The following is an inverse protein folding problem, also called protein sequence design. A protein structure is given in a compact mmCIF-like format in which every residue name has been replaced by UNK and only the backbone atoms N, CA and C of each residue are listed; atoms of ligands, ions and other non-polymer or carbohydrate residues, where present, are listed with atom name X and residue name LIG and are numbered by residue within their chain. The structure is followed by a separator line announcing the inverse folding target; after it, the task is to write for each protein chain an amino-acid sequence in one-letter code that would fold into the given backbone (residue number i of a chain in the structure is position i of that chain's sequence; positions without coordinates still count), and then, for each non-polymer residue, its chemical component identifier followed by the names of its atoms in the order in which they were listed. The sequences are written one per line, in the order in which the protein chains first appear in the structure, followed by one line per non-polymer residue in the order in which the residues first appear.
data_IF_652338602275
#
_entry.id   IF_652338602275
#
_cell.length_a   1.000
_cell.length_b   1.000
_cell.length_c   1.000
_cell.angle_alpha   90.00
_cell.angle_beta   90.00
_cell.angle_gamma   90.00
#
_symmetry.space_group_name_H-M   'P 1'
#
loop_
_entity.id
_entity.type
_entity.pdbx_description
1 polymer ?
#
# COMPACT_ATOMS: atom_id res chain seq x y z
N UNK A 1 -11.88 -34.04 26.46
CA UNK A 1 -11.95 -34.96 25.31
C UNK A 1 -13.31 -35.63 24.89
N UNK A 2 -13.47 -34.72 23.41
CA UNK A 2 -14.49 -35.01 22.19
C UNK A 2 -14.10 -34.10 21.37
N UNK A 3 -13.23 -34.31 20.09
CA UNK A 3 -12.98 -34.06 19.07
C UNK A 3 -14.19 -33.56 18.31
N UNK A 4 -14.30 -32.07 17.53
CA UNK A 4 -15.03 -32.27 16.33
C UNK A 4 -14.77 -31.36 15.17
N UNK A 5 -13.70 -31.69 14.55
CA UNK A 5 -13.36 -30.69 13.23
C UNK A 5 -14.88 -30.30 12.37
N UNK A 6 -14.80 -28.86 12.25
CA UNK A 6 -15.58 -28.75 11.04
C UNK A 6 -14.79 -27.16 10.20
N UNK A 7 -14.00 -27.85 8.69
CA UNK A 7 -13.85 -27.26 8.02
C UNK A 7 -14.88 -26.22 7.38
N UNK A 8 -14.59 -24.92 7.54
CA UNK A 8 -15.63 -23.91 6.61
C UNK A 8 -14.89 -22.98 5.97
N UNK A 9 -15.34 -23.73 4.67
CA UNK A 9 -14.89 -22.51 3.22
C UNK A 9 -15.11 -21.39 3.23
N UNK A 10 -14.43 -20.12 3.44
CA UNK A 10 -14.42 -18.81 2.64
C UNK A 10 -14.19 -18.13 1.51
N UNK A 11 -15.25 -18.02 1.12
CA UNK A 11 -14.54 -17.66 -0.41
C UNK A 11 -14.89 -16.07 -0.11
N UNK A 12 -14.11 -15.38 -0.69
CA UNK A 12 -14.18 -13.82 -0.11
C UNK A 12 -13.82 -13.46 -2.04
N UNK A 13 -15.50 -12.67 -2.16
CA UNK A 13 -15.44 -12.43 -3.47
C UNK A 13 -14.66 -11.28 -3.46
N UNK A 14 -13.36 -10.85 -4.08
CA UNK A 14 -12.81 -9.83 -4.64
C UNK A 14 -13.60 -9.51 -5.66
N UNK A 15 -14.03 -8.29 -5.84
CA UNK A 15 -14.68 -7.70 -7.11
C UNK A 15 -13.83 -6.16 -7.50
N UNK A 16 -12.91 -6.39 -8.01
CA UNK A 16 -12.66 -5.69 -9.21
C UNK A 16 -12.93 -4.91 -10.15
N UNK A 17 -13.71 -4.03 -10.00
CA UNK A 17 -14.83 -3.44 -10.85
C UNK A 17 -13.99 -3.10 -12.36
N UNK A 18 -13.88 -3.95 -13.43
CA UNK A 18 -14.03 -3.62 -14.97
C UNK A 18 -14.43 -2.80 -15.76
N UNK A 19 -14.31 -1.28 -15.68
CA UNK A 19 -15.05 -0.66 -16.57
C UNK A 19 -14.64 -0.62 -17.96
N UNK A 20 -15.12 -1.44 -18.77
CA UNK A 20 -16.00 -1.69 -20.32
C UNK A 20 -16.35 -0.55 -20.47
N UNK A 21 -15.82 0.65 -21.27
CA UNK A 21 -16.03 1.25 -22.38
C UNK A 21 -17.13 0.98 -23.13
N UNK A 22 -18.48 1.34 -23.30
CA UNK A 22 -19.69 0.94 -23.99
C UNK A 22 -19.41 2.26 -25.28
N UNK A 23 -19.16 2.20 -26.47
CA UNK A 23 -18.82 3.58 -27.41
C UNK A 23 -20.75 3.29 -27.87
N UNK A 24 -21.19 4.11 -28.18
CA UNK A 24 -22.42 4.68 -28.30
C UNK A 24 -22.13 5.80 -29.63
N UNK A 25 -22.50 5.74 -30.50
CA UNK A 25 -22.36 5.97 -31.95
C UNK A 25 -23.87 7.24 -31.97
N UNK A 26 -23.34 8.04 -33.03
CA UNK A 26 -24.31 8.86 -33.57
C UNK A 26 -24.50 10.49 -32.32
N UNK A 27 -24.56 11.39 -33.59
CA UNK A 27 -24.46 11.65 -34.96
C UNK A 27 -24.96 13.57 -35.25
N UNK A 28 -24.02 14.05 -36.07
CA UNK A 28 -24.36 15.37 -36.84
C UNK A 28 -24.48 16.40 -36.15
N UNK A 29 -23.79 17.51 -36.79
CA UNK A 29 -24.06 19.24 -36.77
C UNK A 29 -22.73 19.87 -36.63
N UNK A 30 -22.43 20.07 -38.02
CA UNK A 30 -21.15 21.13 -37.94
C UNK A 30 -22.26 22.29 -38.39
N UNK A 31 -21.23 23.69 -38.21
CA UNK A 31 -20.01 23.94 -39.12
C UNK A 31 -19.27 24.91 -39.17
N UNK A 32 -18.25 25.00 -39.91
CA UNK A 32 -17.14 25.95 -40.80
C UNK A 32 -16.33 26.63 -40.09
N UNK A 33 -15.00 26.61 -40.60
CA UNK A 33 -14.26 27.45 -41.06
C UNK A 33 -13.16 28.38 -39.99
N UNK A 34 -12.14 28.60 -39.54
CA UNK A 34 -10.78 29.29 -40.51
C UNK A 34 -9.46 28.40 -40.11
N UNK A 35 -9.02 28.48 -41.30
CA UNK A 35 -7.39 27.75 -41.90
C UNK A 35 -6.69 28.56 -41.41
N UNK A 36 -5.30 28.56 -40.92
CA UNK A 36 -4.03 29.03 -40.96
C UNK A 36 -2.85 28.27 -41.41
N UNK A 37 -2.56 28.25 -42.63
CA UNK A 37 -1.46 27.42 -42.77
C UNK A 37 -0.03 27.10 -42.38
N UNK A 38 0.48 26.23 -42.59
CA UNK A 38 2.27 25.43 -42.41
C UNK A 38 2.93 26.07 -41.45
N UNK A 39 3.69 25.25 -41.26
CA UNK A 39 5.22 25.48 -41.55
C UNK A 39 5.66 23.54 -40.75
N UNK A 40 5.93 22.86 -42.19
CA UNK A 40 6.78 21.91 -41.89
C UNK A 40 7.97 22.21 -40.67
N UNK A 41 8.29 20.97 -39.92
CA UNK A 41 9.99 21.09 -39.15
C UNK A 41 10.92 19.92 -40.48
N UNK A 42 11.52 19.98 -40.84
CA UNK A 42 12.87 19.52 -41.48
C UNK A 42 13.12 18.34 -40.73
N UNK A 43 13.49 16.99 -41.42
CA UNK A 43 14.20 15.82 -40.68
C UNK A 43 15.49 16.24 -41.09
N UNK A 44 16.37 16.00 -39.91
CA UNK A 44 17.69 16.54 -39.61
C UNK A 44 18.52 14.98 -38.83
N UNK A 45 18.80 13.54 -39.57
CA UNK A 45 19.40 12.96 -39.32
C UNK A 45 20.88 13.29 -38.81
N UNK A 46 21.38 12.55 -37.60
CA UNK A 46 22.69 12.25 -37.56
C UNK A 46 22.91 11.23 -36.86
N UNK A 47 24.42 10.70 -37.94
CA UNK A 47 24.59 9.52 -37.90
C UNK A 47 25.67 9.61 -36.62
N UNK A 48 25.53 8.18 -35.69
CA UNK A 48 26.77 7.79 -34.81
C UNK A 48 27.62 6.73 -35.42
N UNK A 49 29.17 7.29 -34.89
CA UNK A 49 30.03 6.36 -35.61
C UNK A 49 30.43 5.30 -34.92
N UNK A 50 30.85 4.36 -35.21
CA UNK A 50 30.84 2.58 -34.40
C UNK A 50 32.88 2.99 -34.74
N UNK A 51 33.29 2.78 -33.33
CA UNK A 51 34.93 2.66 -33.06
C UNK A 51 34.96 0.47 -33.17
N UNK A 52 35.90 0.31 -34.37
CA UNK A 52 36.43 -0.77 -34.73
C UNK A 52 37.14 -1.97 -33.47
N UNK A 53 37.20 -3.02 -33.99
CA UNK A 53 38.04 -3.91 -32.87
C UNK A 53 39.07 -4.05 -32.89
N UNK A 54 39.96 -4.65 -31.98
CA UNK A 54 40.80 -5.48 -32.33
C UNK A 54 41.73 -5.56 -30.44
N UNK A 55 42.72 -6.93 -30.16
CA UNK A 55 42.61 -8.29 -30.48
C UNK A 55 43.55 -8.36 -29.74
N UNK A 56 43.64 -9.72 -29.49
CA UNK A 56 45.04 -10.39 -28.78
C UNK A 56 45.21 -10.84 -27.44
N UNK A 57 44.72 -11.88 -26.29
CA UNK A 57 45.29 -12.60 -25.66
C UNK A 57 46.72 -13.63 -26.51
N UNK A 58 47.99 -13.66 -25.19
CA UNK A 58 48.12 -14.87 -25.00
C UNK A 58 49.00 -14.83 -23.50
N UNK A 59 48.62 -16.12 -22.91
CA UNK A 59 50.03 -16.86 -22.58
C UNK A 59 49.96 -17.21 -20.77
N UNK A 60 49.50 -18.43 -20.43
CA UNK A 60 50.48 -18.63 -19.24
C UNK A 60 51.49 -18.54 -18.80
N UNK A 61 51.94 -18.93 -17.20
CA UNK A 61 52.99 -19.48 -16.92
C UNK A 61 52.48 -19.09 -14.88
N UNK A 62 52.49 -20.74 -14.97
CA UNK A 62 52.54 -21.11 -13.42
C UNK A 62 52.35 -21.33 -12.28
N UNK A 63 51.73 -21.78 -11.64
CA UNK A 63 51.56 -22.34 -9.97
C UNK A 63 52.69 -22.00 -9.06
N UNK A 64 52.87 -21.53 -7.60
CA UNK A 64 53.03 -22.68 -6.76
C UNK A 64 51.99 -22.68 -6.09
N UNK A 65 52.41 -23.98 -5.62
CA UNK A 65 51.77 -24.54 -4.16
C UNK A 65 51.81 -24.11 -3.05
N UNK A 66 50.53 -23.56 -2.23
CA UNK A 66 50.47 -23.42 -0.82
C UNK A 66 49.69 -23.97 -0.28
N UNK A 67 49.86 -24.80 0.70
CA UNK A 67 48.85 -25.64 1.91
C UNK A 67 47.40 -25.24 2.11
N UNK A 68 46.55 -26.30 1.88
CA UNK A 68 45.15 -26.37 2.47
C UNK A 68 45.22 -25.82 4.14
N UNK A 69 45.13 -25.28 4.64
CA UNK A 69 44.54 -25.55 5.74
C UNK A 69 42.99 -25.74 6.00
N UNK A 70 42.53 -26.57 6.59
CA UNK A 70 41.40 -26.74 6.86
C UNK A 70 40.68 -26.02 7.59
N UNK A 71 39.38 -25.62 6.92
CA UNK A 71 38.54 -24.92 7.37
C UNK A 71 38.56 -25.70 8.36
N UNK A 72 38.24 -25.25 10.09
CA UNK A 72 37.44 -25.51 11.09
C UNK A 72 36.03 -25.63 10.77
N UNK A 73 35.27 -27.08 10.99
CA UNK A 73 34.17 -26.50 10.91
C UNK A 73 33.42 -25.31 11.69
N UNK A 74 32.28 -24.50 11.05
CA UNK A 74 31.84 -23.37 11.27
C UNK A 74 31.06 -23.55 12.49
N UNK A 75 31.11 -22.54 13.30
CA UNK A 75 30.75 -22.46 14.35
C UNK A 75 29.04 -22.49 13.78
N UNK A 76 28.06 -23.28 13.98
CA UNK A 76 26.60 -23.14 13.87
C UNK A 76 26.34 -21.86 14.72
N UNK A 77 26.64 -20.91 13.52
CA UNK A 77 25.83 -19.68 13.84
C UNK A 77 24.68 -19.64 14.50
N UNK A 78 24.62 -18.92 15.88
CA UNK A 78 23.41 -18.70 16.33
C UNK A 78 22.45 -18.22 15.30
N UNK A 79 21.13 -18.77 15.56
CA UNK A 79 20.04 -18.01 14.55
C UNK A 79 20.06 -16.89 14.53
N UNK A 80 20.29 -16.31 13.48
CA UNK A 80 19.86 -14.82 13.33
C UNK A 80 18.46 -14.27 14.21
N UNK A 81 18.81 -13.21 15.34
CA UNK A 81 17.49 -12.87 16.11
C UNK A 81 17.26 -11.56 15.16
N UNK A 82 15.95 -11.16 15.24
CA UNK A 82 15.59 -10.18 14.85
C UNK A 82 15.35 -9.80 13.61
N UNK A 83 14.87 -8.45 12.96
CA UNK A 83 13.36 -8.84 11.87
C UNK A 83 14.24 -9.05 10.93
N UNK A 84 15.54 -9.12 10.42
CA UNK A 84 16.15 -9.47 9.39
C UNK A 84 16.45 -10.61 8.98
N UNK A 85 16.02 -11.71 9.87
CA UNK A 85 15.99 -12.91 9.87
C UNK A 85 14.85 -13.61 9.35
N UNK A 86 14.08 -12.81 9.72
CA UNK A 86 12.22 -12.81 9.04
C UNK A 86 12.45 -13.46 7.58
N UNK A 87 12.04 -14.15 7.10
CA UNK A 87 11.41 -14.80 6.02
C UNK A 87 10.16 -13.85 5.54
N UNK A 88 9.70 -12.94 4.73
CA UNK A 88 8.27 -12.05 4.57
C UNK A 88 7.73 -12.75 3.50
N UNK A 89 8.58 -14.01 2.90
CA UNK A 89 7.41 -14.86 1.67
C UNK A 89 7.03 -15.77 2.48
N UNK A 90 7.64 -16.44 3.53
CA UNK A 90 6.97 -17.53 3.79
C UNK A 90 5.99 -17.34 5.31
N UNK A 91 5.53 -16.15 5.65
CA UNK A 91 4.42 -15.49 6.29
C UNK A 91 3.16 -15.61 6.13
N UNK A 92 2.21 -15.68 7.01
CA UNK A 92 1.09 -15.37 7.21
C UNK A 92 0.83 -13.60 6.88
N UNK A 93 0.40 -12.92 6.47
CA UNK A 93 0.43 -11.58 5.98
C UNK A 93 -0.98 -11.36 6.49
N UNK A 94 -1.92 -10.13 7.39
CA UNK A 94 -2.69 -9.60 7.49
C UNK A 94 -3.01 -8.98 5.92
N UNK A 95 -3.87 -8.80 5.10
CA UNK A 95 -4.07 -8.04 3.73
C UNK A 95 -3.88 -6.36 3.78
N UNK A 96 -3.43 -5.89 3.40
CA UNK A 96 -2.86 -4.45 3.94
C UNK A 96 -4.26 -3.52 3.28
N UNK A 97 -5.13 -3.88 2.66
CA UNK A 97 -6.20 -3.34 1.71
C UNK A 97 -7.69 -3.67 2.45
N UNK A 98 -7.53 -5.44 2.76
CA UNK A 98 -8.73 -5.89 3.71
C UNK A 98 -8.88 -6.34 4.71
N UNK A 99 -9.34 -5.68 5.42
CA UNK A 99 -9.22 -5.97 7.38
C UNK A 99 -9.36 -7.43 7.55
N UNK A 100 -10.68 -8.00 6.63
CA UNK A 100 -11.08 -9.56 7.10
C UNK A 100 -10.16 -10.25 6.48
N UNK A 101 -9.36 -9.77 5.34
CA UNK A 101 -8.59 -11.13 4.96
C UNK A 101 -7.05 -11.39 5.69
N UNK A 102 -6.46 -12.70 4.92
CA UNK A 102 -5.04 -13.34 5.48
C UNK A 102 -4.86 -13.98 3.88
N UNK A 103 -2.99 -13.59 4.20
CA UNK A 103 -2.71 -14.11 2.90
C UNK A 103 -1.68 -15.18 3.49
N UNK A 104 -1.52 -16.30 3.59
CA UNK A 104 -0.40 -17.04 3.60
C UNK A 104 0.99 -17.25 2.60
N UNK A 105 2.00 -16.56 2.32
CA UNK A 105 2.99 -16.66 1.24
C UNK A 105 3.88 -18.00 1.85
N UNK A 106 3.88 -18.39 0.89
CA UNK A 106 4.96 -19.70 0.91
C UNK A 106 5.98 -19.72 -0.67
N UNK A 107 7.56 -19.36 -0.26
CA UNK A 107 8.20 -18.85 -1.26
C UNK A 107 8.09 -17.68 -2.25
N UNK A 108 7.33 -16.15 -1.17
CA UNK A 108 7.16 -15.39 -1.75
C UNK A 108 6.25 -15.06 -2.45
N UNK A 109 5.17 -16.07 -2.39
CA UNK A 109 3.79 -15.82 -3.57
C UNK A 109 3.00 -16.73 -2.97
N UNK A 110 1.54 -16.01 -2.93
CA UNK A 110 0.30 -16.80 -2.48
C UNK A 110 -0.28 -16.63 -3.86
N UNK A 111 -1.57 -17.75 -4.41
CA UNK A 111 -2.47 -17.73 -5.36
C UNK A 111 -4.00 -17.47 -4.47
N UNK A 112 -4.82 -16.64 -4.95
CA UNK A 112 -6.55 -16.42 -4.67
C UNK A 112 -7.54 -16.74 -5.50
N UNK A 113 -8.76 -17.02 -4.91
CA UNK A 113 -9.71 -16.67 -6.06
C UNK A 113 -9.58 -16.05 -6.98
N UNK A 114 -10.33 -16.42 -8.76
CA UNK A 114 -10.10 -15.67 -9.25
C UNK A 114 -8.97 -15.10 -10.28
N UNK A 115 -7.95 -15.75 -10.13
CA UNK A 115 -6.58 -15.50 -10.22
C UNK A 115 -5.93 -14.77 -9.36
N UNK A 116 -6.29 -14.38 -8.53
CA UNK A 116 -5.61 -13.14 -7.80
C UNK A 116 -4.57 -13.65 -7.22
N UNK A 117 -3.25 -13.65 -7.50
CA UNK A 117 -1.94 -13.97 -6.69
C UNK A 117 -1.46 -12.66 -5.99
N UNK A 118 -0.67 -13.28 -5.09
CA UNK A 118 0.23 -12.22 -4.25
C UNK A 118 1.70 -12.32 -4.14
N UNK A 119 2.41 -11.45 -4.76
CA UNK A 119 3.78 -11.61 -3.90
C UNK A 119 4.09 -10.68 -2.90
N UNK A 120 5.75 -11.19 -2.42
CA UNK A 120 6.56 -10.26 -1.91
C UNK A 120 7.93 -9.57 -2.61
N UNK A 121 8.04 -8.41 -2.30
CA UNK A 121 9.40 -7.71 -3.02
C UNK A 121 10.50 -8.20 -2.24
N UNK A 122 11.36 -9.10 -3.04
CA UNK A 122 12.62 -9.31 -1.66
C UNK A 122 13.53 -8.29 -1.69
N UNK A 123 13.12 -7.12 -1.45
CA UNK A 123 14.36 -6.00 -1.07
C UNK A 123 13.61 -5.07 0.25
N UNK A 124 13.46 -5.94 1.43
CA UNK A 124 12.60 -5.22 2.72
C UNK A 124 13.92 -3.57 3.06
N UNK A 125 13.37 -2.77 2.88
CA UNK A 125 13.97 -1.83 3.83
C UNK A 125 14.22 -1.68 5.16
N UNK A 126 15.27 -2.11 6.04
CA UNK A 126 15.22 -1.88 7.56
C UNK A 126 15.41 -0.60 7.97
N UNK A 127 15.00 -0.29 8.88
CA UNK A 127 14.59 0.78 9.88
C UNK A 127 14.55 0.70 11.06
N UNK A 128 14.29 1.36 12.33
CA UNK A 128 13.99 1.53 13.45
C UNK A 128 12.76 2.19 13.51
N UNK A 129 11.91 1.73 13.23
CA UNK A 129 10.16 2.40 12.58
C UNK A 129 9.72 2.96 14.25
N UNK A 130 9.66 2.18 15.38
CA UNK A 130 9.39 2.11 16.54
C UNK A 130 9.99 3.50 18.12
N UNK A 131 11.13 3.20 17.74
CA UNK A 131 12.26 3.91 18.42
C UNK A 131 12.89 3.04 19.08
N UNK A 132 12.28 1.74 19.33
CA UNK A 132 12.74 0.96 20.26
C UNK A 132 14.75 0.46 20.55
N UNK A 133 14.95 0.76 19.56
CA UNK A 133 16.38 0.17 19.21
C UNK A 133 16.40 -1.20 18.22
N UNK A 134 15.67 -1.65 18.30
CA UNK A 134 15.91 -3.07 17.23
C UNK A 134 15.58 -2.54 15.98
N UNK A 135 16.05 -3.51 15.07
CA UNK A 135 15.41 -2.82 13.77
C UNK A 135 13.90 -3.26 13.27
N UNK A 136 13.53 -2.08 12.22
CA UNK A 136 12.03 -3.13 11.97
C UNK A 136 12.00 -3.16 10.37
N UNK A 137 10.95 -3.69 9.77
CA UNK A 137 11.01 -3.14 8.30
C UNK A 137 10.12 -2.45 7.54
N UNK A 138 10.39 -2.10 6.59
CA UNK A 138 9.19 -1.49 5.45
C UNK A 138 9.09 -3.15 4.60
N UNK A 139 7.81 -3.71 4.18
CA UNK A 139 8.11 -4.37 3.04
C UNK A 139 6.95 -4.55 1.70
N UNK A 140 6.92 -4.81 0.43
CA UNK A 140 6.01 -4.56 -0.25
C UNK A 140 5.41 -5.77 -0.65
N UNK A 141 4.33 -5.60 -0.31
CA UNK A 141 2.95 -6.68 -1.23
C UNK A 141 2.72 -6.45 -2.55
N UNK A 142 2.98 -6.94 -3.57
CA UNK A 142 1.66 -7.05 -4.40
C UNK A 142 0.50 -8.27 -4.82
N UNK A 143 -0.30 -7.62 -5.03
CA UNK A 143 -1.05 -7.99 -5.59
C UNK A 143 -1.93 -7.93 -6.67
N UNK A 144 -1.97 -8.99 -7.65
CA UNK A 144 -2.15 -8.76 -9.02
C UNK A 144 -3.53 -9.39 -9.71
N UNK A 145 -4.29 -9.37 -10.22
CA UNK A 145 -5.79 -9.77 -10.91
C UNK A 145 -5.89 -9.90 -12.53
N UNK A 146 -5.82 -10.34 -13.72
CA UNK A 146 -5.55 -10.34 -14.80
C UNK A 146 -4.46 -8.81 -15.29
N UNK A 147 -5.59 -8.09 -15.35
CA UNK A 147 -4.28 -6.86 -15.83
C UNK A 147 -4.45 -6.19 -14.71
N UNK A 148 -4.65 -6.09 -13.72
CA UNK A 148 -4.85 -4.85 -12.41
C UNK A 148 -3.83 -5.54 -11.38
N UNK A 149 -2.82 -4.02 -10.82
CA UNK A 149 -2.09 -4.41 -10.02
C UNK A 149 -2.30 -3.90 -8.52
N UNK A 150 -2.32 -4.14 -7.46
CA UNK A 150 -2.20 -3.26 -5.78
C UNK A 150 -0.85 -3.32 -5.65
N UNK A 151 0.11 -2.42 -5.25
CA UNK A 151 1.48 -2.69 -4.67
C UNK A 151 1.10 -1.57 -3.44
N UNK A 152 1.28 -1.94 -2.35
CA UNK A 152 1.12 -1.95 -0.66
C UNK A 152 2.96 -2.15 -0.21
N UNK A 153 2.89 -0.87 0.36
CA UNK A 153 4.19 -1.03 1.29
C UNK A 153 3.96 -0.60 2.65
N UNK A 154 4.02 -2.00 3.62
CA UNK A 154 3.84 -2.31 4.90
C UNK A 154 4.95 -2.41 5.74
N UNK A 155 4.55 -1.70 7.55
CA UNK A 155 5.46 -1.79 8.00
C UNK A 155 5.23 -3.07 8.76
N UNK A 156 6.40 -3.44 9.25
CA UNK A 156 6.64 -4.73 10.43
C UNK A 156 7.22 -4.42 11.44
N UNK A 157 7.05 -4.06 12.75
CA UNK A 157 7.45 -3.73 14.04
C UNK A 157 8.06 -5.16 14.52
N UNK A 158 9.28 -5.34 15.09
CA UNK A 158 10.65 -6.27 15.53
C UNK A 158 9.59 -6.28 17.00
N UNK A 159 9.66 -7.62 17.90
CA UNK A 159 9.09 -7.47 19.13
C UNK A 159 10.11 -8.78 19.40
N UNK A 160 10.87 -8.23 20.42
CA UNK A 160 12.19 -8.65 20.99
C UNK A 160 11.77 -9.14 22.01
N UNK A 161 10.54 -9.04 22.80
CA UNK A 161 9.65 -9.68 24.04
C UNK A 161 9.51 -10.89 23.62
N UNK A 162 8.77 -11.30 22.44
CA UNK A 162 8.39 -12.30 21.73
C UNK A 162 8.68 -13.08 20.92
N UNK A 163 9.74 -12.56 20.41
CA UNK A 163 11.11 -12.68 18.89
C UNK A 163 10.21 -12.96 17.62
N UNK A 164 9.29 -11.81 17.30
CA UNK A 164 8.52 -11.74 16.39
C UNK A 164 7.86 -10.71 15.77
N UNK A 165 7.82 -10.89 14.34
CA UNK A 165 7.78 -9.88 13.68
C UNK A 165 5.96 -9.39 13.57
N UNK A 166 5.91 -8.30 13.47
CA UNK A 166 4.24 -7.58 13.61
C UNK A 166 3.61 -6.79 12.67
N UNK A 167 2.98 -6.92 12.09
CA UNK A 167 2.37 -6.60 10.67
C UNK A 167 1.68 -5.15 11.34
N UNK A 168 2.25 -3.89 10.76
CA UNK A 168 1.24 -2.57 10.97
C UNK A 168 0.28 -2.73 10.05
N UNK A 169 -0.81 -1.96 9.70
CA UNK A 169 -2.06 -2.47 9.11
C UNK A 169 -3.11 -1.25 9.00
N UNK A 170 -3.34 -0.43 7.97
CA UNK A 170 -3.60 -0.88 6.77
C UNK A 170 -1.64 -0.56 6.61
N UNK A 171 -1.96 -0.96 5.03
CA UNK A 171 -0.31 -0.65 4.64
C UNK A 171 0.16 0.75 4.06
N UNK A 172 1.22 1.14 4.41
CA UNK A 172 1.08 2.83 4.20
C UNK A 172 1.21 3.20 3.16
N UNK A 173 1.32 2.62 1.94
CA UNK A 173 0.90 3.36 1.08
C UNK A 173 -0.12 2.34 0.16
N UNK A 174 -0.46 2.61 -1.04
CA UNK A 174 -1.54 1.59 -1.76
C UNK A 174 -0.93 2.55 -3.03
N UNK A 175 -0.16 1.83 -3.81
CA UNK A 175 -0.29 2.07 -5.37
C UNK A 175 -1.30 1.24 -6.25
N UNK A 176 -1.57 1.19 -7.13
CA UNK A 176 -2.99 0.67 -8.24
C UNK A 176 -2.75 0.86 -9.31
N UNK A 177 -3.34 0.10 -10.19
CA UNK A 177 -3.28 0.44 -12.00
C UNK A 177 -4.51 1.72 -11.67
N UNK A 178 -3.82 2.61 -13.12
CA UNK A 178 -4.28 3.89 -13.14
C UNK A 178 -4.85 4.48 -11.41
N UNK A 179 -4.09 4.49 -10.30
CA UNK A 179 -3.98 4.98 -9.38
C UNK A 179 -3.09 5.88 -9.25
N UNK A 180 -2.69 6.46 -7.93
CA UNK A 180 -1.96 7.16 -7.35
C UNK A 180 -0.29 6.16 -7.26
N UNK A 181 0.98 6.92 -7.21
CA UNK A 181 1.87 6.66 -7.32
C UNK A 181 2.49 6.98 -6.68
N UNK A 182 3.34 5.81 -5.04
CA UNK A 182 4.35 6.35 -4.53
C UNK A 182 5.61 6.40 -4.64
N UNK A 183 5.99 8.08 -4.54
CA UNK A 183 7.25 8.28 -4.77
C UNK A 183 8.37 7.84 -3.71
N UNK A 184 8.00 8.38 -2.43
CA UNK A 184 8.63 8.05 -1.32
C UNK A 184 7.98 8.12 -0.21
N UNK A 185 8.80 7.30 0.58
CA UNK A 185 8.24 6.65 2.09
C UNK A 185 9.01 6.98 3.18
N UNK A 186 9.18 7.56 3.90
CA UNK A 186 10.34 8.39 4.80
C UNK A 186 10.44 8.65 6.15
N UNK A 187 10.64 7.78 6.98
CA UNK A 187 10.60 7.70 8.67
C UNK A 187 11.14 9.46 8.96
N UNK A 188 10.31 10.23 9.65
CA UNK A 188 10.84 11.51 10.13
C UNK A 188 11.10 11.84 11.44
N UNK A 189 10.82 11.01 12.34
CA UNK A 189 10.94 10.29 13.21
C UNK A 189 10.07 9.08 14.35
N UNK A 190 10.42 8.18 15.39
CA UNK A 190 9.54 7.05 15.51
C UNK A 190 8.19 7.38 15.33
N UNK A 191 7.67 6.62 14.93
CA UNK A 191 6.29 6.17 14.58
C UNK A 191 5.36 6.90 13.63
N UNK A 192 6.65 7.93 12.51
CA UNK A 192 5.57 9.17 12.03
C UNK A 192 6.85 8.74 10.45
N UNK A 193 6.25 8.53 9.54
CA UNK A 193 6.46 8.39 8.24
C UNK A 193 5.93 9.79 7.36
N UNK A 194 6.68 10.46 6.50
CA UNK A 194 6.49 11.61 5.63
C UNK A 194 5.78 10.61 4.14
N UNK A 195 4.94 10.49 4.11
CA UNK A 195 4.77 9.46 2.39
C UNK A 195 4.27 10.64 1.20
N UNK A 196 5.80 10.75 0.29
CA UNK A 196 4.82 11.52 -1.09
C UNK A 196 4.45 10.18 -2.48
N UNK A 197 3.58 11.04 -2.72
CA UNK A 197 2.85 10.82 -4.03
C UNK A 197 2.28 11.60 -4.81
N UNK A 198 2.03 10.84 -6.42
CA UNK A 198 1.84 11.33 -7.69
C UNK A 198 0.40 11.08 -7.90
N UNK A 199 -0.40 11.95 -7.48
CA UNK A 199 -1.79 11.93 -7.14
C UNK A 199 -2.69 11.89 -8.91
N UNK A 200 -3.33 11.18 -9.57
CA UNK A 200 -3.96 11.05 -10.82
C UNK A 200 -5.01 11.88 -10.52
N UNK A 201 -4.87 12.95 -11.37
CA UNK A 201 -6.46 14.16 -12.00
C UNK A 201 -6.78 13.05 -13.57
N UNK A 202 -6.45 14.15 -14.43
CA UNK A 202 -7.37 13.48 -15.26
C UNK A 202 -6.36 12.75 -16.26
N UNK A 203 -5.29 12.62 -16.10
CA UNK A 203 -3.94 11.65 -16.84
C UNK A 203 -4.27 10.15 -17.38
N UNK A 204 -4.13 9.44 -18.38
CA UNK A 204 -4.81 8.53 -18.93
C UNK A 204 -4.16 7.42 -18.54
N UNK A 205 -4.56 6.26 -17.96
CA UNK A 205 -3.76 5.47 -17.58
C UNK A 205 -2.22 4.59 -17.59
N UNK A 206 -1.92 5.20 -19.22
CA UNK A 206 -0.53 4.70 -19.42
C UNK A 206 0.00 5.88 -19.18
N UNK A 207 -0.31 7.19 -18.31
CA UNK A 207 0.78 8.20 -18.22
C UNK A 207 1.07 8.20 -16.74
N UNK A 208 2.11 8.76 -16.62
CA UNK A 208 2.55 9.01 -15.24
C UNK A 208 1.48 9.94 -14.66
N UNK A 209 1.13 9.97 -13.72
CA UNK A 209 0.76 11.19 -12.59
C UNK A 209 1.37 12.68 -12.58
N UNK A 210 1.20 13.40 -12.50
CA UNK A 210 2.42 14.31 -12.33
C UNK A 210 2.08 15.30 -11.22
N UNK A 211 0.46 15.29 -10.61
CA UNK A 211 0.45 16.29 -9.20
C UNK A 211 1.15 15.26 -7.96
N UNK A 212 1.92 16.44 -7.34
CA UNK A 212 2.74 15.29 -6.34
C UNK A 212 1.84 15.98 -5.06
N UNK A 213 1.67 15.23 -3.79
CA UNK A 213 1.09 15.40 -2.60
C UNK A 213 2.30 14.76 -1.56
N UNK A 214 2.14 14.89 -0.20
CA UNK A 214 2.97 14.56 0.64
C UNK A 214 1.82 14.90 2.26
N UNK A 215 1.81 13.51 2.81
CA UNK A 215 0.89 13.02 3.58
C UNK A 215 1.90 12.65 5.17
N UNK A 216 1.29 12.84 5.98
CA UNK A 216 2.27 12.17 7.36
C UNK A 216 1.42 11.12 8.02
N UNK A 217 2.02 9.76 8.12
CA UNK A 217 1.29 8.62 8.72
C UNK A 217 2.05 8.57 10.05
N UNK A 218 0.82 8.12 10.85
CA UNK A 218 1.55 7.53 12.10
C UNK A 218 1.46 6.16 11.99
N UNK A 219 1.98 5.23 12.65
CA UNK A 219 2.01 4.21 13.49
C UNK A 219 1.84 4.02 15.06
N UNK A 220 0.78 3.58 15.26
CA UNK A 220 0.60 3.10 16.87
C UNK A 220 0.00 1.77 16.87
N UNK A 221 0.67 0.85 17.53
CA UNK A 221 0.04 -0.25 18.30
C UNK A 221 -0.43 -1.48 17.17
N UNK A 222 0.61 -2.02 16.03
CA UNK A 222 0.74 -2.50 14.73
C UNK A 222 -0.62 -1.57 13.70
N UNK A 223 -1.20 -0.35 14.66
CA UNK A 223 -2.19 0.29 13.04
C UNK A 223 -1.21 1.52 12.28
N UNK A 224 -2.11 1.94 10.98
CA UNK A 224 -1.19 3.15 10.48
C UNK A 224 -2.70 4.11 10.60
N UNK A 225 -2.47 5.19 10.33
CA UNK A 225 -3.51 6.59 9.99
C UNK A 225 -2.48 7.72 9.35
N UNK A 226 -3.38 8.54 8.54
CA UNK A 226 -2.55 9.52 8.01
C UNK A 226 -3.30 10.60 9.54
N UNK A 227 -2.99 11.35 9.71
CA UNK A 227 -2.31 12.80 10.46
C UNK A 227 -2.02 13.92 9.99
N UNK A 228 -2.11 14.01 8.57
CA UNK A 228 -1.72 15.28 7.94
C UNK A 228 -1.56 15.04 6.44
N UNK A 229 -2.08 15.80 6.14
CA UNK A 229 -2.84 17.35 5.87
C UNK A 229 -4.03 17.18 6.54
N UNK A 230 -5.03 15.75 6.76
CA UNK A 230 -6.03 15.65 6.97
C UNK A 230 -5.77 14.13 7.67
N UNK A 231 -6.45 13.91 9.05
CA UNK A 231 -6.90 12.52 10.05
C UNK A 231 -7.89 11.68 9.40
N UNK A 232 -7.31 10.77 8.45
CA UNK A 232 -7.94 9.89 8.07
C UNK A 232 -7.05 8.22 7.91
N UNK A 233 -8.21 7.48 7.94
CA UNK A 233 -7.64 5.78 7.91
C UNK A 233 -7.23 5.69 6.06
N UNK A 234 -6.27 5.06 6.04
CA UNK A 234 -5.57 5.08 4.86
C UNK A 234 -6.04 4.17 3.33
N UNK A 235 -6.93 3.54 3.95
CA UNK A 235 -7.37 2.64 3.32
C UNK A 235 -8.90 2.80 2.95
N UNK A 236 -9.52 3.56 3.05
CA UNK A 236 -11.09 4.10 2.34
C UNK A 236 -11.07 4.78 1.32
N UNK A 237 -11.48 4.17 0.27
CA UNK A 237 -11.97 4.68 -0.74
C UNK A 237 -12.74 5.69 -0.81
N UNK A 238 -12.52 6.83 -1.82
CA UNK A 238 -13.29 8.42 -1.50
C UNK A 238 -15.02 8.10 -2.29
N UNK A 239 -15.38 8.43 -1.13
CA UNK A 239 -16.69 8.89 -2.19
C UNK A 239 -17.07 10.51 -1.42
N UNK A 240 -17.63 10.95 -2.23
CA UNK A 240 -18.70 11.96 -2.27
C UNK A 240 -19.95 12.13 -0.89
N UNK A 241 -19.76 12.89 0.25
CA UNK A 241 -20.53 12.66 1.28
C UNK A 241 -22.10 13.09 0.68
N UNK A 242 -23.23 12.74 1.67
CA UNK A 242 -24.62 12.57 1.39
C UNK A 242 -24.66 13.56 2.20
N UNK A 243 -25.67 14.09 2.77
CA UNK A 243 -26.00 15.12 3.40
C UNK A 243 -25.91 14.32 5.12
N UNK A 244 -25.52 15.08 5.75
CA UNK A 244 -24.92 14.87 7.31
C UNK A 244 -26.22 14.14 8.14
N UNK A 245 -25.80 12.80 8.96
CA UNK A 245 -26.63 12.15 9.42
C UNK A 245 -27.00 12.15 10.88
N UNK A 246 -25.09 12.11 11.51
CA UNK A 246 -25.21 12.40 12.97
C UNK A 246 -24.46 13.22 13.31
N UNK A 247 -24.77 14.20 14.92
CA UNK A 247 -23.70 14.87 15.60
C UNK A 247 -22.56 13.92 16.15
N UNK A 248 -21.36 14.24 15.89
CA UNK A 248 -19.84 13.59 16.88
C UNK A 248 -19.72 13.49 18.14
N UNK A 249 -20.92 14.72 18.81
CA UNK A 249 -21.25 14.32 19.89
C UNK A 249 -22.18 13.11 20.52
N UNK A 250 -22.93 12.55 20.00
CA UNK A 250 -23.64 11.31 20.54
C UNK A 250 -22.43 10.22 20.74
N UNK A 251 -21.27 10.36 20.35
CA UNK A 251 -20.22 9.28 20.22
C UNK A 251 -19.79 9.59 22.20
N UNK A 252 -19.57 10.20 22.75
CA UNK A 252 -18.91 10.82 24.11
C UNK A 252 -16.93 10.94 23.38
N UNK A 253 -16.82 10.00 23.87
CA UNK A 253 -14.89 9.83 23.90
C UNK A 253 -14.59 8.89 23.04
N UNK A 254 -15.70 8.07 22.36
CA UNK A 254 -15.17 7.05 21.45
C UNK A 254 -15.65 7.61 20.48
N UNK A 255 -15.05 7.03 19.05
CA UNK A 255 -14.79 7.65 17.74
C UNK A 255 -14.09 6.73 16.68
N UNK A 256 -13.75 7.81 15.31
CA UNK A 256 -13.23 6.69 14.24
C UNK A 256 -12.10 5.82 14.64
N UNK A 257 -11.88 4.83 14.28
CA UNK A 257 -10.41 4.22 14.39
C UNK A 257 -9.54 3.86 13.45
N UNK A 258 -8.67 4.01 13.12
CA UNK A 258 -7.72 3.82 12.25
C UNK A 258 -7.96 2.55 11.41
N UNK A 259 -7.88 1.10 11.68
CA UNK A 259 -9.04 0.08 10.99
C UNK A 259 -10.47 -0.55 11.74
N UNK A 260 -10.65 -1.10 11.31
CA UNK A 260 -11.66 -2.28 11.48
C UNK A 260 -11.40 -2.92 12.48
N UNK A 261 -10.79 -2.98 13.51
CA UNK A 261 -10.22 -3.37 14.54
C UNK A 261 -10.67 -3.38 15.95
N UNK A 262 -11.20 -4.16 16.90
CA UNK A 262 -11.05 -3.68 18.69
C UNK A 262 -10.12 -2.94 18.97
N UNK A 263 -8.53 -3.56 18.64
CA UNK A 263 -7.85 -2.87 18.97
C UNK A 263 -7.34 -1.78 18.10
N UNK A 264 -8.13 -1.30 17.63
CA UNK A 264 -7.28 -0.26 16.41
C UNK A 264 -7.70 1.19 17.23
N UNK A 265 -6.52 1.91 17.30
CA UNK A 265 -6.74 3.09 17.88
C UNK A 265 -7.64 3.76 17.04
N UNK A 266 -8.44 4.74 18.49
CA UNK A 266 -9.76 6.16 17.80
C UNK A 266 -8.49 7.00 17.50
N UNK A 267 -8.80 7.35 15.98
CA UNK A 267 -8.01 8.79 15.40
C UNK A 267 -8.43 9.57 16.32
N UNK A 268 -9.77 10.00 16.46
CA UNK A 268 -10.66 11.28 16.87
C UNK A 268 -11.75 11.06 17.76
N UNK A 269 -11.67 12.08 18.64
CA UNK A 269 -12.61 11.74 19.61
C UNK A 269 -14.17 12.44 19.19
N UNK A 270 -15.54 11.93 19.51
CA UNK A 270 -16.96 12.28 19.07
C UNK A 270 -16.58 14.13 19.11
N UNK A 271 -16.14 14.85 20.11
CA UNK A 271 -15.67 15.69 20.15
C UNK A 271 -15.41 16.66 19.24
N UNK A 272 -13.98 15.68 18.65
CA UNK A 272 -13.41 16.58 17.33
C UNK A 272 -14.28 16.42 15.98
N UNK A 273 -15.03 16.05 16.20
CA UNK A 273 -16.14 15.65 14.98
C UNK A 273 -17.41 16.32 14.96
N UNK A 274 -17.62 16.86 14.05
CA UNK A 274 -18.80 18.04 13.86
C UNK A 274 -20.22 16.87 13.40
N UNK A 275 -19.95 16.44 12.36
CA UNK A 275 -20.97 15.20 12.07
C UNK A 275 -20.59 14.25 11.03
N UNK A 276 -21.03 12.89 10.91
CA UNK A 276 -20.80 11.21 10.25
C UNK A 276 -21.31 11.11 9.01
N UNK A 277 -21.70 10.16 8.17
CA UNK A 277 -22.57 9.59 7.11
C UNK A 277 -21.51 8.28 7.38
N UNK A 278 -22.69 7.23 7.48
CA UNK A 278 -22.45 5.97 6.91
C UNK A 278 -21.90 5.75 5.51
N UNK A 279 -21.05 5.01 5.43
CA UNK A 279 -20.81 4.36 4.02
C UNK A 279 -21.30 3.00 3.73
N UNK A 280 -22.61 3.26 3.08
CA UNK A 280 -23.42 2.40 2.35
C UNK A 280 -22.65 1.05 1.67
N UNK A 281 -21.27 1.22 1.36
CA UNK A 281 -20.61 0.25 0.73
C UNK A 281 -19.99 -0.84 2.15
N UNK A 282 -20.51 -2.15 1.66
CA UNK A 282 -19.99 -2.73 2.57
C UNK A 282 -18.65 -4.03 2.25
N UNK A 283 -18.56 -3.15 1.05
CA UNK A 283 -17.02 -3.32 0.28
C UNK A 283 -15.23 -3.92 1.55
N UNK A 284 -15.46 -4.56 1.37
CA UNK A 284 -13.93 -4.77 2.52
C UNK A 284 -14.02 -4.53 4.13
N UNK A 285 -15.33 -4.05 4.20
CA UNK A 285 -15.74 -4.07 5.78
C UNK A 285 -16.15 -5.10 6.14
N UNK A 286 -15.26 -5.54 7.68
CA UNK A 286 -15.62 -6.93 7.92
C UNK A 286 -17.27 -6.57 8.85
N UNK A 287 -17.81 -7.78 9.14
CA UNK A 287 -19.23 -7.66 9.91
C UNK A 287 -18.80 -7.24 11.13
N UNK A 288 -19.78 -6.38 11.60
CA UNK A 288 -20.04 -5.77 12.83
C UNK A 288 -19.22 -4.65 13.27
N UNK A 289 -18.56 -3.91 11.76
CA UNK A 289 -17.86 -2.70 11.61
C UNK A 289 -18.74 -1.82 10.35
N UNK A 290 -18.95 -0.24 10.74
CA UNK A 290 -19.30 0.27 9.96
C UNK A 290 -17.87 1.26 9.08
N UNK A 291 -17.52 1.64 8.15
CA UNK A 291 -16.82 2.75 7.54
C UNK A 291 -17.74 3.92 7.25
N UNK A 292 -16.98 4.68 7.90
CA UNK A 292 -17.65 6.47 7.90
C UNK A 292 -17.19 7.12 7.23
N UNK A 293 -17.83 8.33 7.25
CA UNK A 293 -17.10 9.47 6.68
C UNK A 293 -17.18 10.43 7.74
N UNK A 294 -16.38 11.72 7.62
CA UNK A 294 -16.99 12.17 9.17
C UNK A 294 -16.13 13.69 8.70
N UNK A 295 -16.93 14.73 9.47
CA UNK A 295 -16.72 16.30 9.08
C UNK A 295 -16.12 16.93 10.35
N UNK A 296 -14.23 17.39 10.47
CA UNK A 296 -14.21 17.67 11.80
C UNK A 296 -14.43 19.05 12.37
N UNK A 297 -15.00 19.18 12.96
CA UNK A 297 -15.05 20.00 13.87
C UNK A 297 -14.07 21.59 13.76
N UNK A 298 -13.61 21.60 13.53
CA UNK A 298 -11.95 22.70 12.97
C UNK A 298 -11.85 22.93 11.10
N UNK A 299 -12.39 21.51 10.51
CA UNK A 299 -12.16 21.51 9.31
C UNK A 299 -13.62 22.89 8.63
N UNK A 300 -12.28 23.38 7.21
CA UNK A 300 -13.21 24.09 6.40
C UNK A 300 -14.61 23.13 5.21
N UNK A 301 -15.72 23.61 5.73
CA UNK A 301 -16.46 22.69 4.60
C UNK A 301 -16.29 21.96 3.56
N UNK A 302 -15.41 23.16 2.55
CA UNK A 302 -15.10 22.95 1.45
C UNK A 302 -13.98 21.88 0.76
N UNK A 303 -13.23 21.22 1.88
CA UNK A 303 -12.81 20.42 1.73
C UNK A 303 -13.20 19.32 1.11
N UNK A 304 -12.74 18.92 -0.02
CA UNK A 304 -13.47 17.80 -1.15
C UNK A 304 -13.55 16.24 -1.11
N UNK A 305 -12.63 16.07 -0.41
CA UNK A 305 -12.23 14.44 0.29
C UNK A 305 -12.73 14.39 1.62
N UNK A 306 -13.88 14.23 1.92
CA UNK A 306 -13.69 14.02 3.20
C UNK A 306 -13.10 12.86 4.03
N UNK A 307 -12.88 12.92 5.35
CA UNK A 307 -11.98 12.17 6.06
C UNK A 307 -12.53 10.95 6.79
N UNK A 308 -12.26 9.58 6.50
CA UNK A 308 -12.80 8.47 6.80
C UNK A 308 -12.15 8.01 7.90
N UNK A 309 -13.07 6.77 8.53
CA UNK A 309 -12.59 6.09 9.71
C UNK A 309 -13.47 4.57 9.48
N UNK A 310 -13.50 3.73 10.27
CA UNK A 310 -13.96 2.56 11.15
C UNK A 310 -14.60 2.95 12.14
N UNK A 311 -16.21 2.51 12.77
CA UNK A 311 -16.97 2.70 13.57
C UNK A 311 -17.67 1.01 13.82
N UNK A 312 -17.41 0.60 15.27
CA UNK A 312 -18.39 -0.80 15.43
C UNK A 312 -19.41 -0.52 15.14
N UNK A 313 -20.44 -1.63 14.75
CA UNK A 313 -21.91 -1.42 13.97
C UNK A 313 -22.52 -2.09 15.86
N UNK A 314 -23.61 -1.57 15.57
CA UNK A 314 -24.33 -1.23 17.49
C UNK A 314 -25.52 -2.52 16.99
#
# INVERSE_FOLDING_TARGET
MRESRALALVAAIAALTACTGNETAGGAGGPTVSAHSARSPVTSSTPTPTPPSDTASPASTTRPSSSAASPAPGSSGSPRSGIRAVDFGDLTWRDPVNPSARVTLRDGRASGPAGLTWSVDDTPRYLDIDGDGDEDALVTLVAEEGNGYQETRSAWLWDASSDKPRQVVPGLTLDERCGNVTEEVRLTKPNTFSVTRLVRGEEICAEKPTAQTTSTIRVRDEFAWQIAPTVTALMCPYREGRGLGFPGSDFGDDGPRAWADDDAPVMLTGKDIQAMDLDDSREGVPRGWNRILFIRSDSDKSDTSPPCGYFPAS
#
